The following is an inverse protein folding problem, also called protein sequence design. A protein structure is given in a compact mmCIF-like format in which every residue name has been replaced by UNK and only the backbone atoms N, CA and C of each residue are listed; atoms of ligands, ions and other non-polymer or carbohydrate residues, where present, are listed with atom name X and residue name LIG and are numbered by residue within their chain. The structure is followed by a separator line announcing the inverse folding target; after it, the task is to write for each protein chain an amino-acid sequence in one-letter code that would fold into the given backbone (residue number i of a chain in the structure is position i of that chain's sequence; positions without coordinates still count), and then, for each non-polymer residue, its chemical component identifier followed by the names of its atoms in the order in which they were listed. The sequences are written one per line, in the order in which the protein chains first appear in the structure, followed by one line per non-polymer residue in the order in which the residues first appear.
data_IF_832632363623
#
_entry.id   IF_832632363623
#
_cell.length_a   1.000
_cell.length_b   1.000
_cell.length_c   1.000
_cell.angle_alpha   90.00
_cell.angle_beta   90.00
_cell.angle_gamma   90.00
#
_symmetry.space_group_name_H-M   'P 1'
#
loop_
_entity.id
_entity.type
_entity.pdbx_description
1 polymer ?
#
# COMPACT_ATOMS: atom_id res chain seq x y z
N UNK A 1 -0.75 7.10 -21.51
CA UNK A 1 -1.84 6.97 -20.57
C UNK A 1 -1.97 7.59 -19.25
N UNK A 2 -2.71 8.35 -19.00
CA UNK A 2 -3.05 9.17 -17.54
C UNK A 2 -3.60 7.79 -16.28
N UNK A 3 -2.51 8.14 -15.10
CA UNK A 3 -3.20 7.53 -14.14
C UNK A 3 -4.58 7.85 -13.17
N UNK A 4 -5.65 6.81 -13.21
CA UNK A 4 -6.27 6.96 -12.11
C UNK A 4 -6.37 8.27 -11.34
N UNK A 5 -5.07 8.19 -10.11
CA UNK A 5 -5.14 9.18 -9.53
C UNK A 5 -4.52 10.65 -9.66
N UNK A 6 -4.75 10.54 -10.97
CA UNK A 6 -4.58 12.20 -11.29
C UNK A 6 -5.68 12.98 -11.49
N UNK A 7 -6.85 11.77 -11.43
CA UNK A 7 -8.37 12.75 -11.39
C UNK A 7 -8.76 12.33 -10.01
N UNK A 8 -8.28 12.15 -9.12
CA UNK A 8 -8.80 11.88 -7.90
C UNK A 8 -8.19 13.18 -6.65
N UNK A 9 -8.77 13.94 -5.84
CA UNK A 9 -8.43 14.74 -5.07
C UNK A 9 -8.38 14.13 -3.88
N UNK A 10 -7.47 14.49 -2.59
CA UNK A 10 -7.25 14.38 -1.35
C UNK A 10 -6.54 13.25 -1.39
N UNK A 11 -6.29 12.73 0.29
CA UNK A 11 -5.20 12.23 0.59
C UNK A 11 -5.37 10.38 0.05
N UNK A 12 -6.32 9.53 -0.95
CA UNK A 12 -6.71 9.02 -1.90
C UNK A 12 -5.64 8.54 -2.76
N UNK A 13 -4.28 8.79 -3.22
CA UNK A 13 -3.73 8.95 -3.99
C UNK A 13 -2.60 7.73 -4.29
N UNK A 14 -1.98 7.35 -4.97
CA UNK A 14 -0.85 6.14 -4.75
C UNK A 14 0.04 5.80 -3.75
N UNK A 15 0.49 7.64 -3.58
CA UNK A 15 1.32 7.98 -2.70
C UNK A 15 1.12 7.72 -1.14
N UNK A 16 -0.57 7.62 -0.99
CA UNK A 16 -0.88 7.43 0.28
C UNK A 16 -1.48 6.04 0.33
N UNK A 17 -1.68 5.98 -0.49
CA UNK A 17 -2.27 4.24 -0.42
C UNK A 17 -1.78 3.19 -0.28
N UNK A 18 -0.66 2.96 -1.58
CA UNK A 18 0.44 1.82 -1.27
C UNK A 18 1.53 2.07 0.30
N UNK A 19 1.56 3.39 0.76
CA UNK A 19 2.48 3.12 1.69
C UNK A 19 1.06 2.56 3.09
N UNK A 20 0.42 3.06 3.13
CA UNK A 20 -0.65 2.69 3.42
C UNK A 20 -0.64 0.85 4.06
N UNK A 21 -1.17 0.48 2.72
CA UNK A 21 -1.32 -0.88 2.61
C UNK A 21 -0.06 -2.23 2.67
N UNK A 22 1.23 -1.25 2.64
CA UNK A 22 2.54 -2.10 3.01
C UNK A 22 2.60 -1.98 4.05
N UNK A 23 2.22 -1.09 4.92
CA UNK A 23 2.25 -1.02 6.00
C UNK A 23 1.07 -1.83 6.96
N UNK A 24 -0.29 -1.87 6.78
CA UNK A 24 -1.05 -2.43 7.03
C UNK A 24 -0.41 -3.99 6.80
N UNK A 25 -0.06 -4.30 5.66
CA UNK A 25 0.24 -5.68 5.76
C UNK A 25 1.73 -6.39 6.09
N UNK A 26 2.05 -5.55 6.55
CA UNK A 26 3.45 -5.59 7.56
C UNK A 26 3.24 -5.70 8.68
N UNK A 27 2.26 -5.03 9.27
CA UNK A 27 1.39 -4.79 10.62
C UNK A 27 1.19 -6.43 11.01
N UNK A 28 0.59 -7.22 9.77
CA UNK A 28 0.05 -8.66 10.05
C UNK A 28 0.88 -9.68 10.40
N UNK A 29 2.09 -9.07 9.70
CA UNK A 29 3.09 -10.64 10.07
C UNK A 29 4.26 -9.55 8.92
N UNK A 30 5.57 -9.73 9.62
CA UNK A 30 7.16 -9.27 9.11
C UNK A 30 6.94 -10.12 7.87
N UNK A 31 7.89 -9.45 6.66
CA UNK A 31 7.82 -10.20 5.48
C UNK A 31 9.04 -9.49 4.83
N UNK A 32 9.76 -10.03 3.75
CA UNK A 32 10.51 -9.66 2.87
C UNK A 32 9.65 -8.93 1.69
N UNK A 33 10.72 -8.41 0.97
CA UNK A 33 9.88 -7.65 -0.18
C UNK A 33 8.99 -8.52 -0.91
N UNK A 34 9.70 -9.52 -1.32
CA UNK A 34 9.14 -10.76 -2.87
C UNK A 34 8.09 -10.42 -2.29
N UNK A 35 7.65 -11.31 -0.60
CA UNK A 35 6.36 -11.84 -0.27
C UNK A 35 5.30 -11.04 0.06
N UNK A 36 6.18 -9.46 0.03
CA UNK A 36 5.25 -8.46 0.35
C UNK A 36 4.36 -8.07 -1.09
N UNK A 37 5.04 -8.43 -2.40
CA UNK A 37 4.02 -7.87 -3.67
C UNK A 37 3.66 -9.01 -3.98
N UNK A 38 3.76 -10.54 -3.63
CA UNK A 38 2.88 -11.20 -3.30
C UNK A 38 1.63 -10.75 -2.89
N UNK A 39 1.59 -10.24 -1.72
CA UNK A 39 0.53 -10.10 -0.64
C UNK A 39 -0.28 -8.82 -1.64
N UNK A 40 0.81 -8.03 -1.89
CA UNK A 40 0.22 -6.83 -2.63
C UNK A 40 -1.11 -7.20 -3.65
N UNK A 41 -0.26 -8.41 -4.87
CA UNK A 41 -1.00 -8.87 -5.83
C UNK A 41 -2.26 -9.36 -5.46
N UNK A 42 -2.19 -10.38 -3.83
CA UNK A 42 -3.55 -11.11 -3.70
C UNK A 42 -4.71 -9.73 -2.87
N UNK A 43 -4.23 -8.80 -2.82
CA UNK A 43 -5.03 -7.91 -2.24
C UNK A 43 -5.72 -7.25 -3.18
N UNK A 44 -4.64 -6.76 -4.81
CA UNK A 44 -5.16 -5.93 -5.86
C UNK A 44 -5.37 -6.49 -6.81
N UNK A 45 -5.41 -7.58 -6.85
CA UNK A 45 -5.65 -8.18 -8.07
C UNK A 45 -5.12 -7.92 -9.19
N UNK A 46 -5.32 -8.20 -11.02
CA UNK A 46 -4.64 -7.78 -11.57
C UNK A 46 -4.86 -5.91 -11.87
N UNK A 47 -5.20 -5.08 -11.31
CA UNK A 47 -5.61 -3.94 -11.33
C UNK A 47 -4.13 -3.12 -10.57
N UNK A 48 -3.13 -4.45 -9.94
CA UNK A 48 -1.84 -3.04 -9.65
C UNK A 48 -1.04 -4.16 -10.18
N UNK A 49 -0.11 -3.67 -11.14
CA UNK A 49 1.14 -4.41 -11.33
C UNK A 49 2.49 -3.77 -10.23
N UNK A 50 2.85 -4.80 -9.78
CA UNK A 50 3.87 -4.47 -8.77
C UNK A 50 4.99 -4.84 -8.73
N UNK A 51 6.31 -3.75 -8.68
CA UNK A 51 7.19 -4.64 -9.28
C UNK A 51 8.67 -4.41 -8.19
N UNK A 52 10.08 -5.01 -8.59
CA UNK A 52 10.55 -4.39 -7.61
C UNK A 52 11.13 -2.79 -7.70
N UNK A 53 11.33 -2.17 -9.08
CA UNK A 53 11.64 -0.77 -9.20
C UNK A 53 11.28 -0.15 -8.58
N UNK A 54 9.48 -0.80 -7.86
CA UNK A 54 8.93 0.38 -7.29
C UNK A 54 8.44 0.33 -5.85
N UNK A 55 8.87 -1.33 -5.47
CA UNK A 55 8.52 -1.64 -3.84
C UNK A 55 9.47 -1.54 -3.18
N UNK A 56 10.86 -1.71 -3.68
CA UNK A 56 12.05 -1.45 -2.73
C UNK A 56 12.19 0.04 -2.44
N UNK A 57 12.15 0.75 -3.25
CA UNK A 57 12.30 2.45 -2.53
C UNK A 57 11.64 2.81 -2.14
N UNK A 58 10.01 2.19 -2.28
CA UNK A 58 9.20 2.86 -1.39
C UNK A 58 8.87 1.97 0.03
N UNK A 59 10.07 0.58 0.42
CA UNK A 59 9.95 -0.04 1.76
C UNK A 59 11.62 0.84 2.16
N UNK A 60 12.56 1.74 1.28
CA UNK A 60 13.73 1.71 1.76
C UNK A 60 12.79 3.23 2.45
N UNK A 61 12.24 4.45 1.74
CA UNK A 61 11.84 5.16 1.99
C UNK A 61 11.06 5.59 3.85
N UNK A 62 9.84 4.29 3.53
CA UNK A 62 9.60 3.74 4.56
C UNK A 62 10.63 3.72 5.90
N UNK A 63 11.26 2.82 6.07
CA UNK A 63 12.58 2.50 6.80
C UNK A 63 13.22 4.13 7.27
N UNK A 64 13.46 4.68 6.24
CA UNK A 64 14.82 5.91 6.75
C UNK A 64 13.02 6.85 7.05
N UNK A 65 12.11 6.55 6.96
CA UNK A 65 11.41 7.68 7.85
C UNK A 65 11.40 7.28 9.75
N UNK A 66 11.82 5.86 9.45
CA UNK A 66 11.26 5.25 11.25
C UNK A 66 9.86 4.54 11.29
N UNK A 67 9.04 4.26 9.90
CA UNK A 67 8.17 3.47 10.17
C UNK A 67 8.28 1.75 9.99
N UNK A 68 9.75 1.38 9.06
CA UNK A 68 9.71 0.45 9.07
C UNK A 68 11.19 0.23 9.93
N UNK A 69 11.73 -1.16 10.61
CA UNK A 69 13.12 -1.77 10.58
C UNK A 69 13.46 -2.72 9.71
N UNK A 70 14.37 -3.09 8.73
CA UNK A 70 14.64 -3.91 8.21
C UNK A 70 16.14 -4.79 8.74
N UNK A 71 15.82 -6.40 8.88
CA UNK A 71 17.06 -7.23 9.42
C UNK A 71 17.10 -8.10 8.19
N UNK A 72 18.39 -8.50 8.19
CA UNK A 72 19.00 -9.82 7.31
C UNK A 72 17.91 -11.31 7.56
N UNK A 73 17.87 -11.70 6.89
CA UNK A 73 17.41 -13.04 7.77
C UNK A 73 18.11 -13.94 8.09
N UNK A 74 19.11 -14.20 7.18
CA UNK A 74 20.20 -14.28 8.09
C UNK A 74 21.39 -13.90 8.48
N UNK A 75 22.11 -13.29 9.57
CA UNK A 75 22.74 -12.31 10.20
C UNK A 75 24.39 -13.07 9.32
N UNK A 76 24.24 -13.81 9.50
CA UNK A 76 25.64 -14.66 9.27
C UNK A 76 26.47 -14.41 7.44
N UNK A 77 25.13 -14.38 7.05
CA UNK A 77 24.81 -14.86 5.39
C UNK A 77 24.28 -13.71 4.70
N UNK A 78 24.67 -13.23 3.45
CA UNK A 78 23.85 -11.96 2.69
C UNK A 78 22.86 -12.97 2.19
N UNK A 79 21.65 -12.27 2.85
CA UNK A 79 20.13 -12.65 2.46
C UNK A 79 19.18 -12.00 2.37
N UNK A 80 17.96 -12.37 2.30
CA UNK A 80 16.75 -10.31 1.60
C UNK A 80 16.85 -10.59 3.34
N UNK A 81 16.07 -8.99 3.35
CA UNK A 81 15.67 -8.22 4.43
C UNK A 81 14.49 -8.55 4.58
N UNK A 82 14.15 -8.79 5.80
CA UNK A 82 13.21 -8.85 6.21
C UNK A 82 12.19 -7.55 7.18
N UNK A 83 11.45 -6.64 6.87
CA UNK A 83 10.72 -5.93 7.35
C UNK A 83 9.59 -5.69 8.26
N UNK A 84 9.95 -5.15 9.36
CA UNK A 84 9.12 -5.30 10.51
C UNK A 84 8.49 -3.50 10.86
N UNK A 85 7.03 -3.70 11.25
CA UNK A 85 6.51 -1.92 11.08
C UNK A 85 7.18 -2.08 13.15
N UNK A 86 7.40 -0.82 13.02
CA UNK A 86 8.01 -0.72 14.51
C UNK A 86 6.50 0.59 14.95
N UNK A 87 6.62 1.06 15.91
CA UNK A 87 5.36 1.50 17.08
C UNK A 87 5.06 2.97 16.25
N UNK A 88 6.01 3.67 15.86
CA UNK A 88 6.08 4.92 15.18
C UNK A 88 5.17 4.56 13.57
N UNK A 89 5.83 3.24 13.03
CA UNK A 89 4.88 3.20 12.21
C UNK A 89 3.55 2.69 12.16
N UNK A 90 3.28 1.43 13.38
CA UNK A 90 1.41 1.58 14.20
C UNK A 90 0.63 3.21 13.69
N UNK A 91 1.61 3.85 14.48
CA UNK A 91 0.69 4.96 14.59
C UNK A 91 -0.04 5.81 13.12
N UNK A 92 1.44 6.09 12.54
CA UNK A 92 0.83 6.86 10.99
C UNK A 92 0.46 5.67 10.05
N UNK A 93 0.26 4.22 10.20
CA UNK A 93 -1.08 3.11 9.92
C UNK A 93 -2.22 3.84 10.21
N UNK A 94 -2.68 4.09 11.59
CA UNK A 94 -3.64 4.17 12.53
C UNK A 94 -4.45 5.71 11.65
N UNK A 95 -3.33 6.55 11.66
CA UNK A 95 -4.07 8.08 11.35
C UNK A 95 -4.10 7.91 9.67
N UNK A 96 -3.43 7.17 8.71
CA UNK A 96 -3.65 7.29 7.63
C UNK A 96 -5.21 6.54 7.46
N UNK A 97 -5.27 5.40 7.72
CA UNK A 97 -6.53 4.49 7.83
C UNK A 97 -7.93 5.22 8.39
N UNK A 98 -7.69 6.41 9.70
CA UNK A 98 -8.57 7.23 9.76
C UNK A 98 -9.07 8.39 8.56
N UNK A 99 -8.19 8.84 7.98
CA UNK A 99 -8.20 9.63 6.67
C UNK A 99 -8.63 9.11 5.43
N UNK A 100 -8.26 7.81 5.40
CA UNK A 100 -8.70 7.37 3.96
C UNK A 100 -9.67 6.58 3.79
N UNK A 101 -10.47 6.56 4.62
CA UNK A 101 -12.35 5.84 4.62
C UNK A 101 -13.36 6.16 3.93
N UNK A 102 -13.10 7.68 4.63
CA UNK A 102 -14.61 8.00 4.05
C UNK A 102 -13.71 8.53 2.60
N UNK A 103 -13.21 8.64 2.03
CA UNK A 103 -12.77 9.02 0.75
C UNK A 103 -12.32 7.43 -0.49
N UNK A 104 -12.23 6.59 0.45
CA UNK A 104 -12.40 5.42 -0.01
C UNK A 104 -14.12 4.65 -0.42
N UNK A 105 -14.55 5.33 0.91
CA UNK A 105 -16.12 5.43 0.14
C UNK A 105 -16.77 5.95 -0.32
N UNK A 106 -16.64 7.37 -0.69
CA UNK A 106 -16.43 8.11 -1.70
C UNK A 106 -16.44 7.72 -3.13
N UNK A 107 -14.96 7.46 -3.30
CA UNK A 107 -15.15 6.48 -4.78
C UNK A 107 -15.77 5.65 -5.00
N UNK A 108 -15.87 4.65 -4.19
CA UNK A 108 -16.51 3.39 -4.22
C UNK A 108 -18.38 3.40 -4.50
N UNK A 109 -18.60 4.54 -4.11
CA UNK A 109 -19.96 5.09 -4.69
C UNK A 109 -20.26 5.70 -5.85
N UNK A 110 -18.89 6.62 -6.10
CA UNK A 110 -18.75 7.01 -7.73
C UNK A 110 -18.76 5.97 -8.83
N UNK A 111 -17.59 5.05 -8.27
CA UNK A 111 -17.70 3.86 -9.40
C UNK A 111 -18.81 3.59 -9.14
N UNK A 112 -19.76 3.23 -8.73
CA UNK A 112 -21.36 2.79 -8.45
C UNK A 112 -22.17 3.46 -9.55
N UNK A 113 -22.24 4.82 -9.18
CA UNK A 113 -22.89 5.97 -9.59
C UNK A 113 -22.53 6.10 -11.61
N UNK A 114 -21.35 5.77 -11.85
CA UNK A 114 -20.49 5.40 -13.06
C UNK A 114 -21.61 4.75 -13.73
N UNK A 115 -20.89 2.95 -13.25
CA UNK A 115 -21.44 2.01 -13.99
C UNK A 115 -23.22 2.25 -14.21
N UNK A 116 -23.91 2.69 -13.45
CA UNK A 116 -25.41 2.86 -13.47
C UNK A 116 -25.48 3.65 -14.35
N UNK A 117 -24.94 5.13 -14.62
CA UNK A 117 -25.17 6.08 -15.75
C UNK A 117 -24.60 5.23 -17.04
N UNK A 118 -23.53 4.25 -17.11
CA UNK A 118 -22.95 4.11 -18.46
C UNK A 118 -23.43 2.96 -18.98
N UNK A 119 -23.93 2.00 -18.03
CA UNK A 119 -24.95 0.82 -18.12
C UNK A 119 -26.26 0.83 -18.30
N UNK A 120 -27.07 1.40 -17.09
CA UNK A 120 -28.59 1.56 -16.77
C UNK A 120 -28.32 0.87 -15.23
N UNK A 121 -29.40 1.23 -14.63
CA UNK A 121 -29.62 0.22 -13.35
C UNK A 121 -29.10 -1.06 -13.93
N UNK A 122 -28.58 -1.53 -12.66
CA UNK A 122 -28.41 -3.00 -12.59
C UNK A 122 -29.47 -3.60 -11.58
#
# INVERSE_FOLDING_TARGET
MRRIDEFVRGPVKSKTLFPALILHLISRHPDHGYGLMQRIEDVCGDLVAVNTNKIYPLLRRLEERGFLTATWEHPSKRSRRVYEITEQGRERLERIKGLMLPYLDSIAAAIERLKSEIYGPI
#
